data_IF_973432922312
#
_entry.id   IF_973432922312
#
_cell.length_a   1.000
_cell.length_b   1.000
_cell.length_c   1.000
_cell.angle_alpha   90.00
_cell.angle_beta   90.00
_cell.angle_gamma   90.00
#
_symmetry.space_group_name_H-M   'P 1'
#
loop_
_entity.id
_entity.type
_entity.pdbx_description
1 polymer ?
#
# COMPACT_ATOMS: atom_id res chain seq x y z
N UNK A 1 -17.06 3.11 7.28
CA UNK A 1 -16.34 2.32 7.27
C UNK A 1 -14.73 3.30 6.36
N UNK A 2 -13.47 4.04 7.41
CA UNK A 2 -13.01 4.92 6.54
C UNK A 2 -11.23 4.14 5.70
N UNK A 3 -12.11 3.01 4.95
CA UNK A 3 -10.39 2.55 4.51
C UNK A 3 -9.76 1.90 5.30
N UNK A 4 -8.78 0.81 4.54
CA UNK A 4 -7.47 0.78 5.11
C UNK A 4 -6.19 1.80 4.81
N UNK A 5 -5.16 1.70 5.86
CA UNK A 5 -4.09 1.62 4.77
C UNK A 5 -2.96 1.74 4.91
N UNK A 6 -2.23 1.59 3.97
CA UNK A 6 -0.93 0.83 3.42
C UNK A 6 0.19 1.35 4.24
N UNK A 7 1.30 0.59 4.59
CA UNK A 7 2.04 0.81 5.60
C UNK A 7 3.54 0.33 4.93
N UNK A 8 4.34 0.67 5.36
CA UNK A 8 5.57 0.03 5.57
C UNK A 8 6.51 -0.24 6.66
N UNK A 9 6.52 -1.67 7.13
CA UNK A 9 7.67 -1.75 8.60
C UNK A 9 8.31 -2.45 8.05
N UNK A 10 9.73 -2.09 8.49
CA UNK A 10 10.97 -2.74 8.51
C UNK A 10 10.68 -3.98 9.48
N UNK A 11 11.58 -5.08 9.15
CA UNK A 11 11.50 -6.74 9.90
C UNK A 11 12.80 -6.28 10.31
N UNK A 12 13.56 -6.79 11.49
CA UNK A 12 14.41 -7.11 12.47
C UNK A 12 14.17 -8.40 13.51
N UNK A 13 15.18 -9.53 12.78
CA UNK A 13 15.05 -10.79 13.82
C UNK A 13 13.56 -11.73 13.58
N UNK A 14 13.02 -11.52 12.45
CA UNK A 14 11.95 -12.21 11.66
C UNK A 14 11.15 -11.48 12.20
N UNK A 15 11.12 -10.21 13.13
CA UNK A 15 9.74 -9.65 13.94
C UNK A 15 9.80 -8.24 13.29
N UNK A 16 8.71 -7.50 13.02
CA UNK A 16 8.35 -6.11 12.97
C UNK A 16 8.76 -5.19 14.04
N UNK A 17 9.64 -4.61 13.65
CA UNK A 17 10.30 -3.15 13.96
C UNK A 17 9.53 -2.52 15.16
N UNK A 18 8.29 -2.42 15.02
CA UNK A 18 7.20 -1.52 15.50
C UNK A 18 7.28 -0.09 14.59
N UNK A 19 7.99 0.33 14.10
CA UNK A 19 8.32 1.54 13.27
C UNK A 19 7.33 1.43 12.01
N UNK A 20 6.39 1.98 11.80
CA UNK A 20 6.11 2.06 10.38
C UNK A 20 5.84 3.82 9.69
N UNK A 21 6.12 3.41 8.19
CA UNK A 21 6.20 4.86 7.62
C UNK A 21 4.64 4.45 6.64
N UNK A 22 4.20 5.64 6.53
CA UNK A 22 2.94 5.62 4.82
C UNK A 22 3.57 5.26 4.00
N UNK A 23 3.03 4.36 3.30
CA UNK A 23 3.31 3.74 2.07
C UNK A 23 2.45 4.63 0.89
N UNK A 24 0.88 3.80 1.32
CA UNK A 24 -0.37 5.09 0.74
C UNK A 24 -1.28 5.08 1.80
N UNK A 25 -2.10 5.87 1.44
CA UNK A 25 -3.30 6.48 2.00
C UNK A 25 -4.53 6.27 1.43
N UNK A 26 -5.31 5.97 1.52
CA UNK A 26 -7.08 6.52 1.51
C UNK A 26 -6.73 8.60 2.38
N UNK A 27 -6.24 8.90 1.57
CA UNK A 27 -6.19 10.39 1.72
C UNK A 27 -7.70 10.54 1.16
N UNK A 28 -8.03 11.70 1.71
CA UNK A 28 -9.40 12.88 0.85
C UNK A 28 -8.68 13.07 -0.43
N UNK A 29 -7.89 12.28 -0.99
CA UNK A 29 -7.15 12.73 -2.28
C UNK A 29 -8.03 12.05 -3.75
N UNK A 30 -7.81 13.43 -5.07
CA UNK A 30 -8.09 13.38 -6.07
C UNK A 30 -8.02 12.05 -6.93
N UNK A 31 -7.19 10.43 -6.10
CA UNK A 31 -7.25 9.20 -6.78
C UNK A 31 -8.03 8.52 -6.11
N UNK A 32 -8.90 8.76 -5.26
CA UNK A 32 -9.68 7.70 -4.59
C UNK A 32 -8.94 6.16 -4.38
N UNK A 33 -8.59 6.35 -3.56
CA UNK A 33 -7.63 5.04 -3.35
C UNK A 33 -8.40 4.77 -1.89
N UNK A 34 -9.05 3.53 -1.96
CA UNK A 34 -9.65 3.10 -0.97
C UNK A 34 -9.36 1.65 -0.96
N UNK A 35 -7.70 1.38 -0.58
CA UNK A 35 -6.99 0.04 -0.41
C UNK A 35 -7.95 -1.00 -0.03
N UNK A 36 -7.55 -2.50 -0.45
CA UNK A 36 -8.63 -3.67 -0.15
C UNK A 36 -7.97 -4.63 0.48
N UNK A 37 -6.13 -4.94 -0.72
CA UNK A 37 -5.35 -5.66 -0.75
C UNK A 37 -3.89 -5.33 -1.36
N UNK A 38 -3.30 -5.81 -0.82
CA UNK A 38 -1.71 -5.47 -1.63
C UNK A 38 -1.13 -7.19 -2.07
N UNK A 39 0.31 -6.48 -2.64
CA UNK A 39 0.71 -7.43 -3.54
C UNK A 39 2.51 -7.02 -3.78
N UNK A 40 3.28 -7.97 -3.72
CA UNK A 40 4.41 -7.73 -4.56
C UNK A 40 4.62 -8.70 -5.73
N UNK A 41 5.32 -8.08 -6.52
CA UNK A 41 5.67 -8.62 -7.49
C UNK A 41 7.04 -9.17 -7.69
N UNK A 42 7.65 -10.11 -8.44
CA UNK A 42 8.90 -10.40 -8.27
C UNK A 42 10.02 -8.95 -8.75
N UNK A 43 9.66 -8.28 -9.39
CA UNK A 43 10.40 -7.26 -9.82
C UNK A 43 10.43 -5.74 -9.08
N UNK A 44 9.79 -6.27 -7.50
CA UNK A 44 9.71 -5.48 -6.41
C UNK A 44 8.89 -4.25 -6.77
N UNK A 45 7.97 -4.04 -7.85
CA UNK A 45 6.44 -3.76 -7.76
C UNK A 45 5.51 -4.33 -7.10
N UNK A 46 4.56 -2.71 -6.37
CA UNK A 46 3.42 -2.92 -5.20
C UNK A 46 2.49 -3.20 -5.62
N UNK A 47 1.09 -3.85 -6.06
CA UNK A 47 0.13 -3.29 -6.46
C UNK A 47 -0.69 -3.37 -5.19
N UNK A 48 -1.85 -2.44 -5.35
CA UNK A 48 -2.44 -1.78 -4.57
C UNK A 48 -4.51 -2.02 -5.19
N UNK A 49 -5.13 -2.70 -4.45
CA UNK A 49 -6.83 -3.48 -4.80
C UNK A 49 -7.39 -2.07 -4.35
N UNK A 50 -8.33 -1.67 -4.73
CA UNK A 50 -9.76 -0.93 -4.00
C UNK A 50 -11.27 -1.59 -4.56
N UNK A 51 -11.94 -1.83 -3.15
CA UNK A 51 -13.11 -2.89 -3.31
C UNK A 51 -14.16 -1.57 -3.66
N UNK A 52 -14.11 0.10 -3.69
CA UNK A 52 -14.87 0.96 -4.32
C UNK A 52 -14.55 1.51 -6.06
N UNK A 53 -13.45 1.36 -5.80
CA UNK A 53 -13.08 2.03 -7.39
C UNK A 53 -12.82 0.99 -8.90
N UNK A 54 -12.85 -0.18 -8.65
CA UNK A 54 -12.54 -1.46 -9.35
C UNK A 54 -11.02 -0.74 -10.34
N UNK A 55 -10.23 -0.24 -9.48
CA UNK A 55 -9.07 -0.22 -9.66
C UNK A 55 -7.71 -0.92 -9.29
N UNK A 56 -6.63 -1.17 -9.78
CA UNK A 56 -5.43 -2.03 -9.13
C UNK A 56 -4.59 -0.85 -9.86
N UNK A 57 -3.36 -0.45 -8.73
CA UNK A 57 -2.45 0.72 -8.89
C UNK A 57 -1.39 -0.08 -8.70
N UNK A 58 0.14 0.36 -10.15
CA UNK A 58 1.20 -0.69 -9.72
C UNK A 58 2.11 0.53 -9.45
N UNK A 59 2.18 0.15 -8.30
CA UNK A 59 3.85 1.78 -7.96
C UNK A 59 4.90 1.05 -7.69
N UNK A 60 6.03 1.47 -8.78
CA UNK A 60 7.61 1.44 -8.82
C UNK A 60 8.22 2.33 -8.94
N UNK A 61 9.63 2.03 -8.20
CA UNK A 61 10.70 3.00 -8.32
C UNK A 61 10.62 4.25 -9.24
N UNK A 62 10.62 5.48 -8.84
CA UNK A 62 11.09 6.09 -10.24
C UNK A 62 12.74 6.13 -10.29
N UNK A 63 13.14 6.20 -11.62
CA UNK A 63 14.28 5.77 -12.31
C UNK A 63 15.22 6.77 -11.72
#
# INVERSE_FOLDING_TARGET
QAGFRVVFIPFANGQPTGEWSTFAIDAESATGLRAAGVAVAPDGAVYITSDQAGKVWRVTRAR
#
